data_IF_895513154904
#
_entry.id   IF_895513154904
#
_cell.length_a   1.000
_cell.length_b   1.000
_cell.length_c   1.000
_cell.angle_alpha   90.00
_cell.angle_beta   90.00
_cell.angle_gamma   90.00
#
_symmetry.space_group_name_H-M   'P 1'
#
loop_
_entity.id
_entity.type
_entity.pdbx_description
1 polymer ?
#
# COMPACT_ATOMS: atom_id res chain seq x y z
N UNK A 1 11.64 32.19 -44.64
CA UNK A 1 12.38 31.60 -43.40
C UNK A 1 11.58 31.84 -42.11
N UNK A 2 11.20 33.06 -41.76
CA UNK A 2 10.10 33.21 -40.77
C UNK A 2 8.70 32.07 -40.46
N UNK A 3 7.98 31.61 -41.60
CA UNK A 3 7.25 30.63 -41.60
C UNK A 3 7.33 29.31 -41.41
N UNK A 4 8.91 28.44 -42.14
CA UNK A 4 8.96 27.03 -41.83
C UNK A 4 9.71 27.19 -40.44
N UNK A 5 10.19 27.95 -39.48
CA UNK A 5 10.69 27.87 -38.08
C UNK A 5 9.60 27.74 -37.34
N UNK A 6 8.38 28.88 -37.37
CA UNK A 6 7.09 28.40 -36.74
C UNK A 6 6.47 27.35 -36.92
N UNK A 7 6.17 26.61 -38.07
CA UNK A 7 5.67 25.14 -38.68
C UNK A 7 6.79 24.65 -37.58
N UNK A 8 8.33 23.78 -38.01
CA UNK A 8 9.23 23.14 -36.88
C UNK A 8 8.65 23.49 -34.98
N UNK A 9 8.93 25.00 -34.86
CA UNK A 9 8.73 25.00 -33.09
C UNK A 9 6.91 24.66 -33.30
N UNK A 10 6.04 24.33 -33.49
CA UNK A 10 4.69 24.42 -33.61
C UNK A 10 4.63 22.83 -33.71
N UNK A 11 5.09 21.82 -35.06
CA UNK A 11 5.58 20.70 -34.48
C UNK A 11 6.25 20.27 -33.36
N UNK A 12 7.49 20.89 -33.06
CA UNK A 12 8.00 19.95 -31.86
C UNK A 12 7.35 20.70 -30.31
N UNK A 13 6.48 21.48 -30.07
CA UNK A 13 5.40 21.71 -29.51
C UNK A 13 4.20 20.53 -29.21
N UNK A 14 3.99 20.00 -30.34
CA UNK A 14 2.75 19.22 -30.68
C UNK A 14 3.15 18.43 -30.16
N UNK A 15 4.23 17.39 -30.50
CA UNK A 15 5.32 16.59 -30.14
C UNK A 15 5.99 16.47 -28.60
N UNK A 16 6.23 17.64 -28.18
CA UNK A 16 6.47 17.43 -26.61
C UNK A 16 5.46 17.48 -25.74
N UNK A 17 4.25 17.94 -25.95
CA UNK A 17 2.88 17.92 -25.83
C UNK A 17 2.12 16.76 -25.97
N UNK A 18 2.31 15.82 -26.69
CA UNK A 18 2.17 14.54 -27.10
C UNK A 18 2.50 13.65 -25.89
N UNK A 19 4.38 13.65 -26.07
CA UNK A 19 5.02 12.80 -25.08
C UNK A 19 5.05 13.00 -23.34
N UNK A 20 4.49 13.99 -23.52
CA UNK A 20 4.49 14.52 -21.46
C UNK A 20 3.01 14.05 -21.61
N UNK A 21 2.16 13.37 -21.93
CA UNK A 21 0.53 13.24 -21.72
C UNK A 21 1.26 11.87 -21.33
N UNK A 22 1.96 10.87 -21.17
CA UNK A 22 1.86 9.59 -21.06
C UNK A 22 3.15 9.83 -19.28
N UNK A 23 3.95 10.78 -19.66
CA UNK A 23 4.75 11.58 -18.25
C UNK A 23 4.40 10.46 -16.85
N UNK A 24 3.16 10.79 -16.59
CA UNK A 24 2.24 10.56 -15.06
C UNK A 24 2.02 9.36 -15.09
N UNK A 25 1.19 8.41 -16.05
CA UNK A 25 0.96 6.86 -16.40
C UNK A 25 2.64 5.88 -16.17
N UNK A 26 4.07 6.61 -16.85
CA UNK A 26 5.05 6.01 -16.45
C UNK A 26 5.66 6.29 -14.80
N UNK A 27 5.48 7.49 -14.44
CA UNK A 27 5.72 7.49 -12.87
C UNK A 27 4.45 6.63 -12.14
N UNK A 28 3.80 6.65 -12.00
CA UNK A 28 2.92 5.64 -11.85
C UNK A 28 2.87 4.25 -11.64
N UNK A 29 3.57 4.07 -13.05
CA UNK A 29 3.71 2.40 -13.59
C UNK A 29 5.42 2.32 -13.00
N UNK A 30 6.10 3.06 -12.80
CA UNK A 30 7.23 2.72 -12.11
C UNK A 30 7.64 2.87 -10.61
N UNK A 31 6.46 3.56 -10.04
CA UNK A 31 6.30 3.42 -8.57
C UNK A 31 5.50 2.14 -8.26
N UNK A 32 4.17 1.58 -9.12
CA UNK A 32 3.71 0.29 -8.82
C UNK A 32 4.66 -0.26 -8.56
N UNK A 33 5.53 -1.02 -9.81
CA UNK A 33 6.82 -1.76 -10.35
C UNK A 33 7.58 -1.92 -8.63
N UNK A 34 7.98 -0.74 -8.22
CA UNK A 34 8.89 -0.52 -7.06
C UNK A 34 8.48 -1.27 -6.22
N UNK A 35 6.93 -0.57 -6.01
CA UNK A 35 6.18 -1.17 -4.60
C UNK A 35 5.87 -2.96 -4.47
N UNK A 36 5.03 -3.01 -5.44
CA UNK A 36 5.19 -4.28 -5.69
C UNK A 36 6.65 -5.06 -5.70
N UNK A 37 7.23 -5.01 -6.33
CA UNK A 37 8.92 -5.67 -6.06
C UNK A 37 9.45 -5.42 -4.14
N UNK A 38 9.13 -4.21 -3.53
CA UNK A 38 8.78 -4.04 -2.34
C UNK A 38 8.15 -4.81 -1.17
N UNK A 39 7.02 -4.94 -1.66
CA UNK A 39 6.35 -6.32 -1.10
C UNK A 39 6.11 -8.19 -1.16
N UNK A 40 7.56 -8.08 -2.47
CA UNK A 40 7.72 -9.58 -2.75
C UNK A 40 8.74 -9.65 -1.95
N UNK A 41 10.07 -8.55 -1.75
CA UNK A 41 10.92 -8.73 -1.19
C UNK A 41 10.83 -8.82 0.37
N UNK A 42 9.71 -8.43 1.09
CA UNK A 42 9.42 -8.38 1.84
C UNK A 42 8.61 -9.93 2.26
N UNK A 43 7.69 -10.38 1.72
CA UNK A 43 7.09 -11.11 1.24
C UNK A 43 8.05 -12.80 1.76
N UNK A 44 9.49 -12.82 1.02
CA UNK A 44 10.80 -13.49 0.92
C UNK A 44 11.08 -13.05 2.39
N UNK A 45 11.18 -12.67 3.47
CA UNK A 45 11.67 -12.54 4.46
C UNK A 45 11.30 -13.14 5.56
N UNK A 46 12.11 -14.22 6.33
CA UNK A 46 12.03 -15.00 7.52
C UNK A 46 11.03 -14.39 8.74
N UNK A 47 10.43 -15.02 9.28
CA UNK A 47 9.96 -14.66 10.64
C UNK A 47 10.74 -13.30 11.37
N UNK A 48 12.53 -14.18 12.12
CA UNK A 48 13.17 -13.78 12.55
C UNK A 48 13.62 -11.93 11.80
N UNK A 49 13.84 -12.04 10.44
CA UNK A 49 14.00 -11.15 9.82
C UNK A 49 13.58 -9.73 9.55
N UNK A 50 12.29 -9.77 9.83
CA UNK A 50 11.16 -8.87 9.64
C UNK A 50 10.47 -8.76 11.49
N UNK A 51 11.45 -9.17 12.96
CA UNK A 51 11.22 -9.13 13.81
C UNK A 51 11.56 -7.87 14.13
N UNK A 52 10.56 -6.67 14.99
CA UNK A 52 11.11 -5.58 15.84
C UNK A 52 11.22 -5.57 17.22
N UNK A 53 11.30 -7.08 17.82
CA UNK A 53 11.17 -7.42 19.02
C UNK A 53 12.65 -6.65 19.42
N UNK A 54 14.25 -7.38 18.67
CA UNK A 54 15.52 -6.79 18.81
C UNK A 54 15.23 -5.56 19.26
N UNK A 55 14.57 -4.44 18.25
CA UNK A 55 14.97 -2.86 18.73
C UNK A 55 13.96 -2.43 19.26
N UNK A 56 12.67 -2.96 19.89
CA UNK A 56 11.56 -3.05 21.00
C UNK A 56 12.57 -3.05 22.33
N UNK A 57 13.74 -4.44 22.32
CA UNK A 57 14.41 -4.78 23.99
C UNK A 57 15.28 -3.72 23.91
N UNK A 58 15.56 -2.77 23.06
CA UNK A 58 17.12 -1.77 23.55
C UNK A 58 16.55 -0.65 23.86
N UNK A 59 15.04 -0.50 24.28
CA UNK A 59 14.37 0.92 24.73
C UNK A 59 12.88 0.28 25.60
N UNK A 60 13.39 0.71 27.29
CA UNK A 60 11.81 -0.06 28.06
C UNK A 60 10.78 0.74 27.84
N UNK A 61 11.21 2.10 26.58
CA UNK A 61 10.27 2.70 26.68
C UNK A 61 8.59 2.44 26.36
N UNK A 62 8.83 1.38 25.73
CA UNK A 62 7.61 1.10 24.32
C UNK A 62 6.76 0.02 25.60
N UNK A 63 7.46 -0.32 26.64
CA UNK A 63 7.00 -1.37 27.65
C UNK A 63 6.25 -0.72 28.80
N UNK A 64 6.99 0.64 29.37
CA UNK A 64 6.28 1.21 30.16
C UNK A 64 4.52 1.84 29.90
N UNK A 65 4.84 2.31 28.42
CA UNK A 65 3.32 2.67 28.11
C UNK A 65 2.47 1.25 27.84
N UNK A 66 2.75 0.39 27.41
CA UNK A 66 1.92 -0.91 27.20
C UNK A 66 1.60 -1.25 28.84
N UNK A 67 2.87 -1.22 29.74
CA UNK A 67 1.55 -1.05 31.23
C UNK A 67 0.91 -0.76 31.88
N UNK A 68 1.33 0.83 31.41
CA UNK A 68 0.14 1.85 31.85
C UNK A 68 -0.95 1.78 30.90
N UNK A 69 -1.39 0.92 30.26
CA UNK A 69 -2.72 1.16 29.21
C UNK A 69 -3.44 -0.94 30.64
N UNK A 70 -4.40 -0.25 30.50
CA UNK A 70 -5.77 -1.56 30.73
C UNK A 70 -4.79 -2.52 29.79
N UNK A 71 -5.16 -3.89 30.57
CA UNK A 71 -4.93 -5.44 30.27
C UNK A 71 -5.66 -5.66 29.19
N UNK A 72 -4.94 -5.96 27.68
CA UNK A 72 -5.91 -6.41 26.55
C UNK A 72 -5.10 -8.19 26.26
N UNK A 73 -6.24 -8.47 25.89
CA UNK A 73 -5.77 -9.84 25.51
C UNK A 73 -6.83 -9.56 23.93
N UNK A 74 -5.54 -10.29 23.06
CA UNK A 74 -6.12 -10.29 21.65
C UNK A 74 -5.53 -12.02 21.44
N UNK A 75 -7.31 -12.70 21.01
CA UNK A 75 -7.09 -13.51 20.71
C UNK A 75 -6.87 -13.79 18.83
N UNK A 76 -6.22 -14.42 18.74
CA UNK A 76 -6.02 -14.23 16.80
C UNK A 76 -5.84 -15.68 16.73
N UNK A 77 -6.46 -16.44 15.99
CA UNK A 77 -6.51 -17.87 15.58
C UNK A 77 -6.12 -18.71 16.92
N UNK A 78 -5.32 -18.78 16.66
CA UNK A 78 -4.70 -20.05 18.04
C UNK A 78 -3.09 -19.09 18.84
N UNK A 79 -3.44 -17.92 18.70
CA UNK A 79 -2.47 -17.25 18.96
C UNK A 79 -3.28 -16.21 19.85
N UNK A 80 -2.99 -16.47 21.60
CA UNK A 80 -3.19 -15.46 22.18
C UNK A 80 -2.03 -14.59 23.01
N UNK A 81 -2.46 -13.32 22.41
CA UNK A 81 -1.35 -12.27 22.96
C UNK A 81 -1.77 -11.08 24.03
N UNK A 82 -1.30 -11.38 25.17
CA UNK A 82 -1.46 -11.09 26.23
C UNK A 82 -0.88 -9.58 26.39
N UNK A 83 -1.26 -8.23 26.63
CA UNK A 83 -0.32 -6.99 27.12
C UNK A 83 0.37 -6.68 27.94
N UNK A 84 0.26 -7.21 29.06
CA UNK A 84 0.72 -7.30 30.41
C UNK A 84 1.90 -8.94 30.63
N UNK A 85 1.43 -9.78 29.94
CA UNK A 85 2.27 -10.84 29.91
C UNK A 85 3.23 -11.10 28.95
N UNK A 86 3.21 -10.77 27.59
CA UNK A 86 3.79 -10.27 26.79
C UNK A 86 3.62 -9.26 25.67
N UNK A 87 4.14 -8.11 26.43
CA UNK A 87 4.37 -6.69 26.09
C UNK A 87 4.93 -6.40 24.40
N UNK A 88 5.83 -7.71 24.08
CA UNK A 88 7.09 -7.19 23.55
C UNK A 88 6.40 -7.62 22.34
N UNK A 89 5.78 -9.37 21.98
CA UNK A 89 4.87 -9.71 21.46
C UNK A 89 3.48 -8.80 20.70
N UNK A 90 3.39 -8.06 21.87
CA UNK A 90 1.60 -7.71 21.31
C UNK A 90 1.94 -6.37 20.62
N UNK A 91 2.83 -5.39 21.14
CA UNK A 91 3.67 -4.40 19.99
C UNK A 91 3.85 -4.63 18.58
N UNK A 92 4.67 -5.92 18.50
CA UNK A 92 5.49 -6.32 17.11
C UNK A 92 3.89 -7.25 16.43
N UNK A 93 3.15 -7.27 17.26
CA UNK A 93 1.86 -8.30 16.32
C UNK A 93 1.03 -6.62 16.23
N UNK A 94 0.51 -5.64 16.70
CA UNK A 94 -0.07 -4.82 16.14
C UNK A 94 0.60 -3.78 15.15
N UNK A 95 2.11 -3.85 15.58
CA UNK A 95 2.95 -3.20 14.56
C UNK A 95 2.75 -4.23 13.26
N UNK A 96 3.02 -5.65 12.85
CA UNK A 96 2.79 -6.04 11.76
C UNK A 96 1.83 -5.80 11.12
N UNK A 97 0.95 -5.80 11.70
CA UNK A 97 -0.72 -5.88 11.48
C UNK A 97 -1.03 -4.45 10.91
N UNK A 98 -0.12 -3.59 11.68
CA UNK A 98 -0.79 -2.24 10.73
C UNK A 98 0.25 -2.16 9.98
N UNK A 99 1.48 -2.42 9.89
CA UNK A 99 2.56 -2.32 8.36
C UNK A 99 1.86 -2.90 7.36
N UNK A 100 1.16 -4.14 7.72
CA UNK A 100 0.45 -4.76 6.41
C UNK A 100 -0.59 -4.12 6.15
N UNK A 101 -1.47 -3.54 6.63
CA UNK A 101 -2.81 -2.51 6.47
C UNK A 101 -2.51 -1.27 5.67
N UNK A 102 -1.03 -0.71 6.04
CA UNK A 102 -0.53 0.56 5.59
C UNK A 102 -0.16 -0.03 4.07
N UNK A 103 0.54 -0.95 4.48
CA UNK A 103 1.28 -1.61 2.47
C UNK A 103 0.51 -1.55 1.43
N UNK A 104 -0.66 -2.39 1.85
CA UNK A 104 -1.50 -2.32 1.04
C UNK A 104 -2.84 -1.53 0.82
N UNK A 105 -3.07 -0.28 1.57
CA UNK A 105 -3.36 0.62 1.28
C UNK A 105 -2.20 1.65 0.33
N UNK A 106 -1.55 1.82 0.36
CA UNK A 106 -0.65 2.26 -0.60
C UNK A 106 -0.60 1.89 -2.06
N UNK A 107 -0.07 0.08 -1.92
CA UNK A 107 -0.32 -0.28 -3.02
C UNK A 107 -1.81 0.03 -3.85
N UNK A 108 -2.70 -0.35 -2.95
CA UNK A 108 -3.93 0.06 -3.86
C UNK A 108 -4.36 1.39 -4.27
N UNK A 109 -3.58 2.50 -3.75
CA UNK A 109 -3.82 3.90 -4.02
C UNK A 109 -3.26 3.92 -5.36
N UNK A 110 -1.94 3.61 -4.74
CA UNK A 110 -0.46 3.62 -6.31
C UNK A 110 -1.48 3.20 -7.68
N UNK A 111 -1.93 2.11 -7.61
CA UNK A 111 -2.63 1.49 -8.47
C UNK A 111 -3.86 2.16 -9.03
N UNK A 112 -4.40 2.42 -8.51
CA UNK A 112 -5.67 3.04 -8.66
C UNK A 112 -5.36 4.66 -9.21
N UNK A 113 -4.21 5.33 -9.13
CA UNK A 113 -3.62 5.82 -9.71
C UNK A 113 -2.99 6.12 -10.84
N UNK A 114 -2.30 4.75 -11.05
CA UNK A 114 -1.92 4.20 -12.29
C UNK A 114 -2.87 4.16 -13.21
N UNK A 115 -4.07 3.17 -12.81
CA UNK A 115 -5.07 2.73 -13.97
C UNK A 115 -5.77 3.94 -14.32
N UNK A 116 -6.09 5.47 -13.19
CA UNK A 116 -6.94 6.67 -13.83
C UNK A 116 -5.68 7.19 -14.80
N UNK A 117 -4.37 7.12 -14.65
CA UNK A 117 -3.93 7.89 -15.60
C UNK A 117 -3.58 7.10 -17.06
N UNK A 118 -4.16 6.05 -17.25
CA UNK A 118 -3.97 5.16 -18.05
C UNK A 118 -5.20 5.99 -19.09
N UNK A 119 -6.67 5.86 -18.54
CA UNK A 119 -7.89 6.05 -18.88
C UNK A 119 -8.42 7.19 -17.89
N UNK A 120 -8.32 8.11 -18.14
CA UNK A 120 -9.36 8.82 -16.87
C UNK A 120 -10.90 9.15 -17.14
N UNK A 121 -11.03 8.73 -18.12
CA UNK A 121 -12.27 8.56 -18.34
C UNK A 121 -13.52 7.60 -17.84
N UNK A 122 -12.41 6.61 -17.68
CA UNK A 122 -13.08 5.07 -17.20
C UNK A 122 -12.80 4.70 -15.17
N UNK A 123 -13.37 5.72 -14.54
CA UNK A 123 -13.18 5.52 -13.22
C UNK A 123 -13.73 4.15 -12.83
N UNK A 124 -15.12 4.05 -12.55
CA UNK A 124 -15.50 2.46 -12.50
C UNK A 124 -14.20 1.01 -12.94
N UNK A 125 -13.87 1.22 -14.30
CA UNK A 125 -12.94 0.23 -14.29
C UNK A 125 -11.43 0.43 -13.69
N UNK A 126 -11.27 1.43 -13.03
CA UNK A 126 -10.38 1.60 -12.32
C UNK A 126 -10.75 1.12 -11.18
N UNK A 127 -11.34 1.10 -10.24
CA UNK A 127 -11.71 1.30 -9.23
C UNK A 127 -11.99 -0.13 -9.18
N UNK A 128 -12.62 -1.48 -10.46
CA UNK A 128 -13.02 -2.66 -10.47
C UNK A 128 -11.87 -3.09 -10.60
N UNK A 129 -10.57 -2.56 -10.97
CA UNK A 129 -9.40 -3.68 -11.47
C UNK A 129 -8.55 -3.76 -10.26
N UNK A 130 -8.45 -2.41 -9.58
CA UNK A 130 -7.74 -1.93 -8.25
C UNK A 130 -8.80 -2.70 -7.54
N UNK A 131 -9.94 -3.04 -7.27
CA UNK A 131 -10.43 -3.84 -5.93
C UNK A 131 -9.90 -5.75 -6.24
N UNK A 132 -10.18 -6.30 -7.64
CA UNK A 132 -9.47 -7.47 -7.89
C UNK A 132 -8.39 -7.78 -7.77
N UNK A 133 -7.19 -7.11 -8.20
CA UNK A 133 -5.95 -6.86 -7.77
C UNK A 133 -5.57 -7.14 -6.60
N UNK A 134 -6.57 -5.98 -5.51
CA UNK A 134 -6.22 -5.99 -4.38
C UNK A 134 -6.46 -7.32 -3.58
N UNK A 135 -7.22 -8.30 -3.55
CA UNK A 135 -7.31 -9.59 -3.48
C UNK A 135 -6.25 -10.00 -3.64
N UNK A 136 -5.98 -10.30 -5.06
CA UNK A 136 -5.15 -11.67 -5.96
C UNK A 136 -3.64 -10.93 -5.17
N UNK A 137 -2.86 -9.99 -5.00
CA UNK A 137 -1.50 -9.61 -4.48
C UNK A 137 -1.68 -10.51 -3.28
N UNK A 138 -2.17 -10.03 -2.21
CA UNK A 138 -2.16 -10.46 -0.88
C UNK A 138 -2.36 -11.91 -0.86
N UNK A 139 -3.07 -12.57 -1.53
CA UNK A 139 -3.65 -13.99 -1.36
C UNK A 139 -2.19 -14.80 -2.17
N UNK A 140 -1.78 -13.98 -3.10
CA UNK A 140 -0.40 -14.02 -3.63
C UNK A 140 1.02 -14.28 -2.37
N UNK A 141 0.98 -13.16 -1.91
CA UNK A 141 1.79 -12.84 -0.86
C UNK A 141 1.55 -14.11 0.30
N UNK A 142 0.86 -14.65 0.75
CA UNK A 142 -0.07 -14.92 1.68
C UNK A 142 0.81 -16.83 1.15
N UNK A 143 0.49 -17.35 0.20
CA UNK A 143 0.75 -17.78 -0.58
C UNK A 143 2.31 -18.31 -0.67
N UNK A 144 3.07 -17.26 -0.91
CA UNK A 144 4.30 -17.49 -1.14
C UNK A 144 5.46 -17.74 0.58
N UNK A 145 4.40 -16.49 1.16
CA UNK A 145 4.99 -17.18 2.73
C UNK A 145 4.50 -18.43 3.54
N UNK A 146 3.35 -18.70 2.90
CA UNK A 146 3.35 -20.58 3.36
C UNK A 146 4.29 -21.53 2.59
N UNK A 147 5.06 -20.88 1.82
CA UNK A 147 6.19 -21.73 1.66
C UNK A 147 7.79 -21.22 2.17
N UNK A 148 7.60 -20.74 3.03
CA UNK A 148 8.51 -20.69 4.09
C UNK A 148 7.71 -21.37 5.23
N UNK A 149 9.14 -22.24 5.80
CA UNK A 149 8.36 -23.10 6.87
C UNK A 149 8.23 -22.96 8.14
N UNK A 150 7.62 -21.69 8.34
CA UNK A 150 7.70 -21.17 9.88
C UNK A 150 6.53 -20.43 10.17
N UNK A 151 5.59 -19.93 8.72
CA UNK A 151 4.45 -19.35 8.75
C UNK A 151 3.25 -20.28 8.02
N UNK A 152 1.98 -20.35 9.64
CA UNK A 152 0.76 -20.79 8.53
C UNK A 152 -0.08 -19.77 8.43
N UNK A 153 -0.12 -19.91 7.05
CA UNK A 153 -0.80 -19.21 5.79
C UNK A 153 -2.11 -18.81 6.67
N UNK A 154 -2.91 -17.38 6.47
CA UNK A 154 -3.97 -17.17 7.01
C UNK A 154 -4.70 -16.14 6.52
N UNK A 155 -5.54 -16.62 6.18
CA UNK A 155 -6.82 -16.18 5.83
C UNK A 155 -7.64 -14.49 6.04
N UNK A 156 -7.46 -14.68 7.48
CA UNK A 156 -7.47 -13.55 7.91
C UNK A 156 -6.63 -12.30 7.47
N UNK A 157 -5.48 -12.62 7.54
CA UNK A 157 -4.15 -11.26 6.78
C UNK A 157 -4.72 -11.09 5.83
N UNK A 158 -5.30 -12.17 4.47
CA UNK A 158 -5.63 -11.32 3.28
C UNK A 158 -6.68 -10.57 3.25
N UNK A 159 -7.69 -10.78 4.16
CA UNK A 159 -8.73 -9.80 4.84
C UNK A 159 -8.37 -8.98 5.20
N UNK A 160 -8.04 -8.93 6.02
CA UNK A 160 -6.67 -7.70 6.53
C UNK A 160 -6.64 -6.53 5.98
N UNK A 161 -5.48 -7.26 4.76
CA UNK A 161 -4.54 -6.56 3.94
C UNK A 161 -5.36 -5.53 2.68
N UNK A 162 -6.72 -6.35 2.48
CA UNK A 162 -7.79 -6.36 1.14
C UNK A 162 -8.67 -5.27 2.23
N UNK A 163 -8.96 -5.27 3.47
CA UNK A 163 -9.50 -4.19 4.60
C UNK A 163 -8.49 -2.61 4.05
N UNK A 164 -7.06 -2.45 4.63
CA UNK A 164 -5.89 -1.64 3.87
C UNK A 164 -6.21 -0.88 2.72
N UNK A 165 -6.50 -1.85 1.39
CA UNK A 165 -6.51 -1.75 0.19
C UNK A 165 -7.37 -0.77 0.00
N UNK A 166 -8.66 -1.49 0.45
CA UNK A 166 -10.09 -0.55 0.42
C UNK A 166 -9.65 0.83 1.38
N UNK A 167 -9.40 1.02 1.86
CA UNK A 167 -9.04 2.59 2.83
C UNK A 167 -8.73 3.55 1.73
N UNK A 168 -7.20 3.22 1.45
CA UNK A 168 -6.35 3.76 0.38
C UNK A 168 -7.01 4.47 -0.42
N UNK A 169 -7.92 3.02 -0.63
CA UNK A 169 -8.27 3.44 -2.67
C UNK A 169 -9.78 4.71 -2.19
N UNK A 170 -10.18 4.56 -0.87
CA UNK A 170 -11.64 5.82 -0.62
C UNK A 170 -10.53 6.86 0.17
N UNK A 171 -9.46 6.86 0.59
CA UNK A 171 -9.02 8.14 0.53
C UNK A 171 -8.64 8.60 -0.56
N UNK A 172 -7.95 8.20 -1.80
CA UNK A 172 -7.76 8.75 -3.03
C UNK A 172 -9.21 9.43 -3.85
N UNK A 173 -9.99 8.41 -3.61
CA UNK A 173 -11.23 8.87 -4.34
C UNK A 173 -12.19 10.15 -3.52
N UNK A 174 -11.80 10.43 -1.83
CA UNK A 174 -12.06 11.50 -1.12
C UNK A 174 -11.31 12.51 -1.90
N UNK A 175 -10.09 12.69 -1.82
CA UNK A 175 -9.23 13.26 -2.00
C UNK A 175 -9.31 13.87 -3.05
N UNK A 176 -9.53 13.38 -4.46
CA UNK A 176 -10.22 13.51 -5.85
C UNK A 176 -11.08 14.68 -5.90
N UNK A 177 -12.39 14.04 -4.84
CA UNK A 177 -13.21 14.37 -5.01
C UNK A 177 -13.54 15.69 -4.33
N UNK A 178 -12.53 16.38 -3.00
CA UNK A 178 -11.99 16.94 -2.40
C UNK A 178 -11.53 18.12 -3.13
N UNK A 179 -10.53 17.44 -4.31
CA UNK A 179 -9.84 19.03 -5.11
C UNK A 179 -10.63 19.44 -6.30
N UNK A 180 -11.96 18.73 -6.62
CA UNK A 180 -12.54 18.86 -7.72
C UNK A 180 -13.65 20.01 -6.97
N UNK A 181 -14.20 19.64 -5.98
CA UNK A 181 -14.76 20.95 -5.30
C UNK A 181 -14.21 21.90 -5.20
N UNK A 182 -13.12 22.02 -4.32
CA UNK A 182 -11.97 23.46 -3.91
C UNK A 182 -11.94 23.90 -5.70
N UNK A 183 -11.62 23.39 -6.66
CA UNK A 183 -11.86 24.01 -7.79
C UNK A 183 -13.28 24.26 -8.52
N UNK A 184 -14.12 23.97 -7.93
CA UNK A 184 -15.44 24.93 -8.53
C UNK A 184 -15.41 26.27 -7.64
N UNK A 185 -15.16 26.13 -6.46
CA UNK A 185 -15.70 27.67 -5.59
C UNK A 185 -14.63 28.62 -5.70
N UNK A 186 -13.50 28.30 -6.61
CA UNK A 186 -12.13 29.38 -7.26
C UNK A 186 -12.63 29.42 -7.89
#
# INVERSE_FOLDING_TARGET
MLEVQSKVKANAKVKVNKSMKWLPTLLWGILLIGWLTLVFVFSSQSYEQQSIQPLLRKSHIYIDIVRRLPEVTIKYRYSVINSHASPYAFIEFLFRKGAHLFVYATFASILFMFMRSLNPKRLFRAIAVTLVVAIAVPALDEWNQLQSDERTGNATDVVLDFTGACIGMIVCLLMIGFFKLWRRFK
#
